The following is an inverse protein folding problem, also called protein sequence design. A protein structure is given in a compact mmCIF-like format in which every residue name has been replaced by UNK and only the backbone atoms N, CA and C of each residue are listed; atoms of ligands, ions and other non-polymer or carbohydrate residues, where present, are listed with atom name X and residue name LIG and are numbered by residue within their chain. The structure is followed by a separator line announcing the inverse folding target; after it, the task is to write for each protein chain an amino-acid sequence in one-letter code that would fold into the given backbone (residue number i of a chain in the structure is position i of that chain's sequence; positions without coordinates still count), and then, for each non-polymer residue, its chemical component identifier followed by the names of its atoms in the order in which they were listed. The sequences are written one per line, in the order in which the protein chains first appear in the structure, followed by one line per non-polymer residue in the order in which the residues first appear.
data_IF_369635561886
#
_entry.id   IF_369635561886
#
_cell.length_a   1.000
_cell.length_b   1.000
_cell.length_c   1.000
_cell.angle_alpha   90.00
_cell.angle_beta   90.00
_cell.angle_gamma   90.00
#
_symmetry.space_group_name_H-M   'P 1'
#
loop_
_entity.id
_entity.type
_entity.pdbx_description
1 polymer ?
#
# COMPACT_ATOMS: atom_id res chain seq x y z
N UNK A 1 20.90 2.78 -7.26
CA UNK A 1 19.52 3.45 -6.39
C UNK A 1 19.23 1.94 -5.72
N UNK A 2 19.38 1.48 -4.71
CA UNK A 2 18.23 0.05 -4.64
C UNK A 2 17.98 0.29 -2.79
N UNK A 3 16.61 0.25 -2.65
CA UNK A 3 16.20 0.29 -1.42
C UNK A 3 17.05 -0.75 -0.18
N UNK A 4 17.64 0.00 0.75
CA UNK A 4 17.74 -1.58 1.50
C UNK A 4 17.05 -2.28 2.42
N UNK A 5 17.34 -3.33 2.15
CA UNK A 5 16.66 -4.22 2.88
C UNK A 5 16.83 -4.18 4.56
N UNK A 6 15.84 -4.33 5.42
CA UNK A 6 15.91 -3.87 7.01
C UNK A 6 14.90 -4.84 7.39
N UNK A 7 15.83 -6.06 8.30
CA UNK A 7 15.20 -6.72 9.60
C UNK A 7 14.66 -5.81 10.65
N UNK A 8 13.50 -6.11 10.86
CA UNK A 8 12.85 -5.37 11.49
C UNK A 8 12.90 -5.41 13.30
N UNK A 9 13.86 -6.78 13.22
CA UNK A 9 14.32 -7.00 14.49
C UNK A 9 15.61 -6.93 14.73
N UNK A 10 16.30 -5.89 14.05
CA UNK A 10 18.11 -5.50 14.63
C UNK A 10 17.50 -4.23 14.85
N UNK A 11 19.02 -4.57 16.13
CA UNK A 11 19.06 -3.05 16.66
C UNK A 11 19.31 -2.14 15.94
N UNK A 12 19.84 -1.93 14.65
CA UNK A 12 20.06 -0.86 13.79
C UNK A 12 18.73 -0.89 12.62
N UNK A 13 17.71 -1.28 13.01
CA UNK A 13 16.88 -1.26 12.01
C UNK A 13 16.19 -0.17 12.03
N UNK A 14 15.78 0.92 12.97
CA UNK A 14 15.98 2.21 12.77
C UNK A 14 16.88 3.36 12.27
N UNK A 15 17.94 3.28 12.07
CA UNK A 15 18.57 4.08 11.69
C UNK A 15 18.75 3.62 9.98
N UNK A 16 18.91 2.20 10.12
CA UNK A 16 18.86 1.85 8.18
C UNK A 16 17.53 2.24 7.59
N UNK A 17 16.33 1.98 8.56
CA UNK A 17 15.63 2.21 7.80
C UNK A 17 15.09 3.68 7.17
N UNK A 18 15.89 4.89 8.18
CA UNK A 18 15.08 6.02 8.38
C UNK A 18 16.70 6.57 7.33
N UNK A 19 18.12 5.80 6.93
CA UNK A 19 18.61 6.27 5.77
C UNK A 19 18.04 5.70 4.32
N UNK A 20 17.52 4.87 4.65
CA UNK A 20 16.94 3.85 3.24
C UNK A 20 15.96 4.94 2.33
N UNK A 21 14.34 5.27 3.64
CA UNK A 21 13.80 6.42 3.13
C UNK A 21 13.94 7.79 2.95
N UNK A 22 15.08 8.11 3.08
CA UNK A 22 15.85 9.34 2.88
C UNK A 22 16.42 9.76 1.50
N UNK A 23 16.94 8.51 1.55
CA UNK A 23 18.28 8.33 0.06
C UNK A 23 17.26 7.43 -0.97
N UNK A 24 16.13 6.88 -0.83
CA UNK A 24 15.68 6.30 -1.90
C UNK A 24 14.03 6.92 -2.19
N UNK A 25 13.46 6.96 -0.79
CA UNK A 25 11.74 7.26 -0.50
C UNK A 25 11.42 5.76 -0.28
N UNK A 26 11.93 4.82 -0.28
CA UNK A 26 11.90 3.30 0.07
C UNK A 26 12.34 2.64 0.90
N UNK A 27 11.93 1.57 1.69
CA UNK A 27 12.50 1.04 2.47
C UNK A 27 11.97 -0.65 2.50
N UNK A 28 12.45 -1.46 2.28
CA UNK A 28 12.22 -2.78 2.53
C UNK A 28 12.53 -3.66 3.89
N UNK A 29 10.97 -4.17 4.54
CA UNK A 29 11.39 -4.61 5.98
C UNK A 29 10.98 -6.50 5.41
N UNK A 30 11.62 -6.49 6.30
CA UNK A 30 11.35 -8.44 6.65
C UNK A 30 11.16 -8.65 8.14
N UNK A 31 11.06 -9.71 8.30
CA UNK A 31 10.87 -10.54 9.92
C UNK A 31 9.95 -9.39 10.67
N UNK A 32 8.99 -8.62 10.09
CA UNK A 32 8.05 -7.61 10.50
C UNK A 32 6.94 -8.86 11.00
N UNK A 33 6.16 -8.10 12.39
CA UNK A 33 5.21 -9.16 12.70
C UNK A 33 3.59 -8.92 12.08
N UNK A 34 3.53 -9.01 11.19
CA UNK A 34 2.19 -9.31 9.95
C UNK A 34 2.61 -11.00 10.09
N UNK A 35 1.26 -11.37 10.33
CA UNK A 35 1.58 -12.99 10.25
C UNK A 35 0.97 -13.44 8.97
N UNK A 36 2.19 -14.12 8.39
CA UNK A 36 1.92 -14.88 7.13
C UNK A 36 0.72 -15.67 6.70
N UNK A 37 0.52 -16.55 7.47
CA UNK A 37 -0.81 -17.43 7.02
C UNK A 37 -1.89 -15.81 7.09
N UNK A 38 -2.39 -15.22 7.70
CA UNK A 38 -3.34 -14.09 7.39
C UNK A 38 -3.18 -13.42 6.37
N UNK A 39 -1.33 -12.97 5.82
CA UNK A 39 -1.33 -12.45 4.32
C UNK A 39 -2.25 -13.58 3.73
N UNK A 40 -1.84 -14.87 3.65
CA UNK A 40 -1.97 -15.65 2.39
C UNK A 40 -3.65 -16.18 2.71
N UNK A 41 -4.24 -15.99 3.75
CA UNK A 41 -5.59 -16.05 3.56
C UNK A 41 -6.42 -15.31 2.86
N UNK A 42 -5.69 -13.87 3.15
CA UNK A 42 -6.25 -12.43 2.33
C UNK A 42 -6.21 -13.04 0.80
N UNK A 43 -5.03 -12.58 0.53
CA UNK A 43 -4.63 -13.17 -1.10
C UNK A 43 -6.01 -14.33 -1.41
N UNK A 44 -5.77 -15.23 -0.72
CA UNK A 44 -7.13 -16.16 -1.60
C UNK A 44 -8.78 -15.59 -1.65
N UNK A 45 -9.27 -15.51 -0.41
CA UNK A 45 -10.16 -15.05 -0.12
C UNK A 45 -10.90 -13.60 -0.77
N UNK A 46 -10.06 -12.49 -0.97
CA UNK A 46 -10.21 -11.35 -1.56
C UNK A 46 -10.11 -11.91 -3.49
N UNK A 47 -9.26 -13.07 -3.75
CA UNK A 47 -9.75 -13.11 -5.11
C UNK A 47 -10.55 -14.49 -5.65
N UNK A 48 -11.20 -15.02 -4.27
CA UNK A 48 -12.62 -15.42 -4.73
C UNK A 48 -13.80 -14.42 -4.52
N UNK A 49 -13.84 -13.62 -3.68
CA UNK A 49 -14.91 -12.34 -3.30
C UNK A 49 -15.04 -11.65 -4.54
N UNK A 50 -13.56 -10.81 -5.67
CA UNK A 50 -13.32 -10.31 -6.32
C UNK A 50 -14.34 -11.56 -7.92
N UNK A 51 -13.71 -12.70 -8.22
CA UNK A 51 -13.95 -13.55 -9.04
C UNK A 51 -15.38 -14.31 -9.07
N UNK A 52 -15.90 -13.99 -7.78
CA UNK A 52 -17.45 -14.50 -7.39
C UNK A 52 -18.02 -13.43 -8.48
N UNK A 53 -17.64 -12.31 -8.76
CA UNK A 53 -18.91 -11.38 -9.00
C UNK A 53 -19.26 -10.84 -7.50
N UNK A 54 -19.23 -11.08 -6.67
CA UNK A 54 -20.01 -10.50 -5.56
C UNK A 54 -19.64 -9.31 -4.91
N UNK A 55 -18.56 -8.73 -5.51
CA UNK A 55 -17.91 -7.66 -5.10
C UNK A 55 -19.12 -6.42 -6.00
N UNK A 56 -19.45 -6.68 -7.05
CA UNK A 56 -20.47 -5.76 -7.88
C UNK A 56 -21.86 -5.02 -6.98
N UNK A 57 -21.98 -6.05 -5.84
CA UNK A 57 -23.09 -5.41 -4.82
C UNK A 57 -22.31 -4.49 -4.15
N UNK A 58 -21.33 -4.19 -4.24
CA UNK A 58 -20.50 -3.57 -2.74
C UNK A 58 -19.76 -2.02 -3.72
N UNK A 59 -20.57 -1.62 -4.89
CA UNK A 59 -19.69 -1.02 -5.59
C UNK A 59 -19.87 0.49 -5.08
N UNK A 60 -18.81 1.46 -5.23
CA UNK A 60 -18.59 2.42 -4.54
C UNK A 60 -19.54 3.54 -4.28
N UNK A 61 -19.49 4.00 -3.68
CA UNK A 61 -21.16 5.37 -3.15
C UNK A 61 -20.13 6.87 -4.43
N UNK A 62 -21.70 8.07 -4.19
CA UNK A 62 -21.17 9.18 -4.79
C UNK A 62 -19.83 9.64 -4.26
N UNK A 63 -19.68 9.55 -2.93
CA UNK A 63 -18.83 10.13 -2.22
C UNK A 63 -17.35 9.84 -2.35
N UNK A 64 -16.96 8.19 -3.29
CA UNK A 64 -15.78 7.65 -3.87
C UNK A 64 -14.70 7.05 -2.49
N UNK A 65 -15.75 7.22 -1.52
CA UNK A 65 -14.67 6.95 -0.12
C UNK A 65 -14.46 5.30 0.30
N UNK A 66 -15.42 4.28 0.57
CA UNK A 66 -15.64 3.04 0.69
C UNK A 66 -16.23 2.23 -0.13
N UNK A 67 -15.65 0.69 -0.37
CA UNK A 67 -16.57 -0.09 -0.92
C UNK A 67 -15.39 -0.64 -2.03
N UNK A 68 -16.21 -1.34 -3.11
CA UNK A 68 -15.56 -1.72 -4.57
C UNK A 68 -15.46 -0.59 -5.71
N UNK A 69 -14.19 -0.32 -6.66
CA UNK A 69 -14.02 0.30 -7.45
C UNK A 69 -13.79 -0.48 -8.67
N UNK A 70 -14.78 -1.08 -9.63
CA UNK A 70 -15.15 -1.98 -10.92
C UNK A 70 -13.67 -0.99 -12.07
N UNK A 71 -12.96 -1.78 -12.58
CA UNK A 71 -12.31 -1.71 -13.38
C UNK A 71 -13.05 -0.37 -15.15
N UNK A 72 -14.30 -0.27 -14.53
CA UNK A 72 -14.48 0.90 -15.22
C UNK A 72 -14.59 2.36 -14.74
N UNK A 73 -14.88 2.45 -13.07
CA UNK A 73 -14.66 3.29 -12.49
C UNK A 73 -13.15 3.73 -12.02
N UNK A 74 -12.33 2.81 -12.47
CA UNK A 74 -10.92 2.98 -11.51
C UNK A 74 -10.06 3.62 -12.81
N UNK A 75 -9.65 4.52 -12.07
CA UNK A 75 -9.21 5.88 -12.68
C UNK A 75 -8.39 5.94 -14.23
N UNK A 76 -8.63 6.82 -15.24
CA UNK A 76 -8.46 6.83 -16.36
C UNK A 76 -6.34 7.75 -15.97
N UNK A 77 -5.66 7.20 -15.83
CA UNK A 77 -4.52 7.66 -15.46
C UNK A 77 -4.12 9.10 -16.29
N UNK A 78 -3.95 10.13 -15.83
CA UNK A 78 -3.62 11.53 -16.50
C UNK A 78 -2.87 11.70 -17.87
N UNK A 79 -3.23 11.50 -18.93
CA UNK A 79 -2.67 11.74 -20.07
C UNK A 79 -2.61 10.26 -20.83
N UNK A 80 -3.29 9.35 -20.47
CA UNK A 80 -3.36 8.07 -20.97
C UNK A 80 -4.65 7.65 -22.13
N UNK A 81 -4.81 7.20 -23.34
CA UNK A 81 -5.82 6.78 -23.64
C UNK A 81 -6.18 5.49 -23.26
N UNK A 82 -5.46 4.23 -22.61
CA UNK A 82 -5.49 3.21 -22.45
C UNK A 82 -5.99 2.99 -20.49
N UNK A 83 -6.69 2.41 -20.51
CA UNK A 83 -7.26 2.56 -19.09
C UNK A 83 -6.96 1.16 -18.01
N UNK A 84 -6.45 1.97 -16.73
CA UNK A 84 -5.68 1.19 -15.88
C UNK A 84 -6.49 -0.56 -15.42
N UNK A 85 -5.98 -1.45 -16.22
CA UNK A 85 -6.68 -2.80 -15.82
C UNK A 85 -6.64 -3.05 -14.70
N UNK A 86 -7.35 -2.91 -13.68
CA UNK A 86 -7.15 -2.74 -12.33
C UNK A 86 -8.70 -3.15 -11.37
N UNK A 87 -8.95 -3.66 -10.09
CA UNK A 87 -10.13 -3.56 -9.49
C UNK A 87 -9.59 -3.32 -8.47
N UNK A 88 -10.54 -2.44 -7.28
CA UNK A 88 -10.12 -2.38 -6.06
C UNK A 88 -11.18 -2.01 -4.66
N UNK A 89 -10.81 -2.66 -3.53
CA UNK A 89 -11.41 -2.26 -2.63
C UNK A 89 -11.11 -1.60 -1.74
N UNK A 90 -11.78 -0.13 -1.59
CA UNK A 90 -11.23 0.84 -0.38
C UNK A 90 -11.94 -0.15 1.14
N UNK A 91 -11.20 -0.05 2.27
CA UNK A 91 -11.89 -0.53 3.88
C UNK A 91 -10.83 0.16 4.55
N UNK A 92 -11.64 1.42 5.61
CA UNK A 92 -11.68 1.94 6.22
C UNK A 92 -12.17 1.61 7.90
N UNK A 93 -11.86 1.94 9.03
CA UNK A 93 -12.06 1.54 10.23
C UNK A 93 -13.02 1.86 10.24
N UNK A 94 -14.27 3.06 9.93
CA UNK A 94 -15.36 3.38 10.04
C UNK A 94 -16.19 2.96 9.00
N UNK A 95 -15.83 1.75 7.77
CA UNK A 95 -16.37 1.06 6.73
C UNK A 95 -17.85 0.52 6.76
N UNK A 96 -18.42 0.87 6.26
CA UNK A 96 -20.21 0.20 6.79
C UNK A 96 -20.65 -0.47 5.25
N UNK A 97 -19.83 -0.19 4.40
CA UNK A 97 -19.58 -1.31 2.97
C UNK A 97 -18.74 -2.84 2.60
N UNK A 98 -18.46 -2.89 4.93
CA UNK A 98 -17.62 -4.61 4.44
C UNK A 98 -18.31 -5.56 3.80
N UNK A 99 -17.64 -6.48 2.80
CA UNK A 99 -18.28 -7.49 2.45
C UNK A 99 -18.94 -8.48 3.70
N UNK A 100 -20.13 -9.53 3.56
CA UNK A 100 -20.22 -10.49 4.45
C UNK A 100 -19.85 -11.97 3.95
N UNK A 101 -19.35 -12.08 2.64
CA UNK A 101 -18.62 -13.04 1.94
C UNK A 101 -17.07 -13.15 2.34
N UNK A 102 -16.93 -12.51 2.97
CA UNK A 102 -15.44 -12.52 3.08
C UNK A 102 -15.34 -11.89 4.86
N UNK A 103 -14.43 -12.81 5.71
CA UNK A 103 -13.67 -12.90 7.35
C UNK A 103 -13.58 -11.60 7.58
N UNK A 104 -13.11 -11.01 8.66
CA UNK A 104 -12.93 -10.08 9.06
C UNK A 104 -10.80 -10.16 9.35
N UNK A 105 -10.63 -10.87 8.30
CA UNK A 105 -8.93 -11.21 8.19
C UNK A 105 -8.58 -9.52 7.70
N UNK A 106 -9.62 -8.92 7.13
CA UNK A 106 -9.10 -7.64 6.04
C UNK A 106 -8.95 -6.41 7.11
N UNK A 107 -9.29 -6.55 8.45
CA UNK A 107 -9.57 -5.17 9.27
C UNK A 107 -8.74 -6.02 10.60
N UNK A 108 -8.06 -7.31 10.64
CA UNK A 108 -7.20 -7.57 11.41
C UNK A 108 -5.98 -7.22 11.10
N UNK A 109 -5.72 -7.29 9.49
CA UNK A 109 -4.27 -7.17 8.98
C UNK A 109 -3.79 -5.57 9.12
N UNK A 110 -4.71 -4.69 8.54
CA UNK A 110 -4.94 -3.39 8.37
C UNK A 110 -4.61 -2.72 10.34
N UNK A 111 -5.17 -3.21 11.23
CA UNK A 111 -4.75 -2.95 12.42
C UNK A 111 -3.00 -3.59 12.88
N UNK A 112 -2.73 -5.20 12.88
CA UNK A 112 -1.43 -5.15 12.31
C UNK A 112 -0.66 -4.15 11.55
N UNK A 113 -0.86 -3.91 10.66
CA UNK A 113 0.10 -3.25 10.05
C UNK A 113 -0.07 -1.62 10.35
N UNK A 114 -1.11 -1.20 10.60
CA UNK A 114 -1.16 0.29 11.58
C UNK A 114 -0.14 -0.03 12.48
N UNK A 115 -0.41 -0.56 13.32
CA UNK A 115 0.70 -0.89 14.19
C UNK A 115 2.32 -1.17 14.00
N UNK A 116 2.31 -1.85 12.84
CA UNK A 116 3.65 -1.50 11.77
C UNK A 116 3.88 -0.17 11.35
N UNK A 117 3.51 0.26 10.74
CA UNK A 117 3.41 1.68 10.84
C UNK A 117 3.65 2.71 11.23
N UNK A 118 2.84 2.71 12.55
CA UNK A 118 3.15 3.41 13.68
C UNK A 118 4.73 3.08 14.49
N UNK A 119 5.47 2.06 14.40
CA UNK A 119 6.53 1.49 14.81
C UNK A 119 7.58 1.90 13.63
N UNK A 120 7.56 1.76 12.50
CA UNK A 120 8.40 2.23 11.99
C UNK A 120 8.18 3.80 11.47
N UNK A 121 6.90 4.54 11.45
CA UNK A 121 7.18 6.21 12.03
C UNK A 121 8.01 6.76 13.35
N UNK A 122 8.13 5.81 14.23
CA UNK A 122 8.70 5.96 15.34
C UNK A 122 9.98 6.23 15.54
N UNK A 123 10.72 4.80 14.03
CA UNK A 123 12.00 4.52 13.98
C UNK A 123 12.77 5.91 13.13
N UNK A 124 11.70 6.50 12.44
CA UNK A 124 11.75 8.16 11.62
C UNK A 124 12.01 9.23 12.74
N UNK A 125 11.06 9.39 13.46
CA UNK A 125 11.10 9.87 14.73
C UNK A 125 12.72 10.32 15.39
N UNK A 126 12.64 8.91 15.72
CA UNK A 126 14.21 8.78 16.37
C UNK A 126 15.65 8.80 15.75
N UNK A 127 15.27 9.63 14.28
CA UNK A 127 16.66 9.53 13.38
C UNK A 127 16.70 10.80 12.18
N UNK A 128 15.36 11.24 12.38
CA UNK A 128 15.46 12.54 11.59
C UNK A 128 16.64 13.56 12.88
N UNK A 129 17.09 14.38 11.94
CA UNK A 129 17.80 15.80 12.20
C UNK A 129 16.86 16.84 12.97
N UNK A 130 17.35 17.02 14.02
CA UNK A 130 16.54 17.86 14.76
C UNK A 130 15.83 19.51 14.35
N UNK A 131 16.65 19.47 13.26
CA UNK A 131 16.33 20.91 12.55
C UNK A 131 14.62 20.67 11.70
N UNK A 132 14.94 19.19 11.41
CA UNK A 132 13.52 18.68 10.44
C UNK A 132 12.68 18.57 11.35
N UNK A 133 13.25 17.90 12.56
CA UNK A 133 11.85 17.35 13.53
C UNK A 133 11.59 19.06 14.13
N UNK A 134 12.21 20.60 14.51
CA UNK A 134 11.91 21.59 15.02
C UNK A 134 10.32 21.81 13.64
N UNK A 135 10.54 21.37 12.86
CA UNK A 135 9.48 21.89 11.67
C UNK A 135 8.32 21.23 11.78
N UNK A 136 8.30 20.17 12.07
CA UNK A 136 6.75 19.44 12.90
C UNK A 136 6.04 19.73 13.63
N UNK A 137 4.90 19.98 13.19
CA UNK A 137 3.81 20.28 14.32
C UNK A 137 3.61 19.41 15.56
N UNK A 138 4.32 17.76 15.25
CA UNK A 138 4.24 17.21 16.39
C UNK A 138 5.30 15.87 15.42
N UNK A 139 5.87 15.03 16.81
CA UNK A 139 6.32 13.91 15.64
C UNK A 139 5.32 13.03 14.85
N UNK A 140 6.24 12.55 14.19
CA UNK A 140 5.49 11.33 12.92
C UNK A 140 5.18 10.81 12.80
N UNK A 141 4.80 10.24 14.20
CA UNK A 141 4.63 8.60 14.85
C UNK A 141 2.93 9.24 15.55
N UNK A 142 2.77 10.38 15.74
CA UNK A 142 1.47 10.49 16.78
C UNK A 142 0.66 11.39 15.49
N UNK A 143 1.01 11.34 13.83
CA UNK A 143 0.32 12.00 12.90
C UNK A 143 -0.77 10.75 12.71
N UNK A 144 -0.64 9.20 13.56
CA UNK A 144 -1.45 8.39 13.17
C UNK A 144 -2.64 8.24 14.73
N UNK A 145 -2.27 8.33 15.38
CA UNK A 145 -2.90 8.84 16.93
C UNK A 145 -4.34 9.00 16.53
N UNK A 146 -5.30 8.35 16.96
CA UNK A 146 -6.73 8.55 16.54
C UNK A 146 -7.28 8.89 14.85
N UNK A 147 -6.51 8.90 14.54
CA UNK A 147 -6.56 8.63 12.57
C UNK A 147 -7.44 8.03 12.53
N UNK A 148 -8.78 8.07 11.86
CA UNK A 148 -9.88 7.05 11.10
C UNK A 148 -9.60 6.75 9.90
N UNK A 149 -9.12 7.31 9.34
CA UNK A 149 -8.71 7.81 7.47
C UNK A 149 -7.79 7.28 7.28
N UNK A 150 -6.94 5.82 7.96
CA UNK A 150 -5.95 4.95 7.57
C UNK A 150 -6.73 3.73 6.85
N UNK A 151 -6.39 3.96 5.13
CA UNK A 151 -6.85 3.66 4.20
C UNK A 151 -6.56 1.82 4.14
N UNK A 152 -7.04 0.84 4.23
CA UNK A 152 -6.55 -0.32 3.65
C UNK A 152 -7.21 -0.61 2.26
N UNK A 153 -6.59 -0.76 0.94
CA UNK A 153 -6.53 -0.50 -0.52
C UNK A 153 -6.07 -2.42 -0.91
N UNK A 154 -7.17 -3.07 -1.44
CA UNK A 154 -7.39 -4.32 -1.56
C UNK A 154 -7.31 -3.81 -2.96
N UNK A 155 -5.93 -4.69 -3.85
CA UNK A 155 -6.12 -4.53 -5.32
C UNK A 155 -5.77 -5.48 -5.89
N UNK A 156 -6.86 -5.87 -6.85
CA UNK A 156 -6.82 -6.91 -7.99
C UNK A 156 -6.31 -6.48 -9.61
N UNK A 157 -4.98 -7.23 -10.15
CA UNK A 157 -4.81 -6.40 -11.87
C UNK A 157 -5.37 -7.93 -12.37
N UNK A 158 -6.52 -8.05 -13.11
CA UNK A 158 -7.12 -8.78 -13.80
C UNK A 158 -5.60 -9.46 -14.81
N UNK A 159 -6.17 -10.58 -15.23
CA UNK A 159 -4.79 -11.47 -16.39
C UNK A 159 -4.63 -9.98 -17.46
N UNK A 160 -3.71 -9.74 -18.15
CA UNK A 160 -4.08 -8.95 -19.79
C UNK A 160 -4.44 -10.17 -20.53
N UNK A 161 -5.68 -9.50 -21.36
CA UNK A 161 -6.00 -10.54 -22.35
C UNK A 161 -4.97 -10.48 -23.62
N UNK A 162 -4.72 -11.33 -24.46
CA UNK A 162 -3.48 -11.98 -25.31
C UNK A 162 -3.60 -10.59 -26.22
N UNK A 163 -4.64 -9.75 -26.30
CA UNK A 163 -4.85 -8.34 -27.42
C UNK A 163 -3.98 -7.18 -26.68
N UNK A 164 -3.69 -7.13 -25.80
CA UNK A 164 -3.52 -5.99 -24.41
C UNK A 164 -2.33 -5.36 -25.54
N UNK A 165 -2.12 -3.66 -25.40
CA UNK A 165 -1.19 -3.21 -26.30
C UNK A 165 0.22 -3.17 -25.72
N UNK A 166 1.31 -3.28 -26.50
CA UNK A 166 2.44 -3.40 -26.64
C UNK A 166 2.82 -2.08 -25.46
N UNK A 167 3.23 -2.21 -23.97
CA UNK A 167 3.53 -0.96 -23.00
C UNK A 167 2.42 -0.60 -22.19
N UNK A 168 1.25 -1.78 -22.25
CA UNK A 168 0.45 -1.49 -21.03
C UNK A 168 0.31 -1.41 -19.79
N UNK A 169 0.80 -0.08 -19.21
CA UNK A 169 1.32 -0.50 -17.67
C UNK A 169 -0.12 -0.91 -16.80
N UNK A 170 0.19 -1.61 -15.62
CA UNK A 170 -0.66 -2.41 -14.92
C UNK A 170 -1.08 -0.80 -13.98
N UNK A 171 0.47 -0.15 -13.42
CA UNK A 171 -0.04 1.27 -12.59
C UNK A 171 0.78 2.08 -13.50
N UNK A 172 0.20 3.05 -13.71
CA UNK A 172 1.07 4.66 -14.00
C UNK A 172 2.03 4.95 -12.87
N UNK A 173 3.16 5.37 -13.24
CA UNK A 173 4.10 6.39 -12.47
C UNK A 173 2.99 7.13 -11.50
N UNK A 174 3.26 7.57 -10.13
CA UNK A 174 2.59 8.36 -9.25
C UNK A 174 3.61 8.40 -7.60
N UNK A 175 3.50 9.37 -6.99
CA UNK A 175 3.72 9.21 -6.30
C UNK A 175 2.41 9.10 -4.78
N UNK A 176 2.61 9.22 -3.71
CA UNK A 176 1.45 8.72 -2.59
C UNK A 176 1.23 9.90 -1.80
N UNK A 177 0.18 10.21 -1.57
CA UNK A 177 0.04 11.73 -0.78
C UNK A 177 -0.03 11.89 0.36
N UNK A 178 -0.62 10.18 0.89
CA UNK A 178 -0.54 10.34 2.49
C UNK A 178 1.26 9.82 3.10
N UNK A 179 1.02 10.02 4.62
CA UNK A 179 2.26 9.50 5.54
C UNK A 179 3.19 9.28 5.31
N UNK A 180 3.17 7.39 5.03
CA UNK A 180 3.71 6.16 4.64
C UNK A 180 2.35 5.10 3.90
N UNK A 181 2.91 4.59 3.61
CA UNK A 181 2.78 3.26 2.64
C UNK A 181 3.26 2.39 3.06
N UNK A 182 2.24 0.94 3.52
CA UNK A 182 2.89 -0.46 4.07
C UNK A 182 2.28 -1.10 2.87
N UNK A 183 3.21 -1.98 2.04
CA UNK A 183 2.69 -2.67 0.85
C UNK A 183 3.33 -3.83 0.97
N UNK A 184 2.62 -5.35 1.62
CA UNK A 184 3.05 -6.37 1.78
C UNK A 184 3.93 -7.00 0.46
N UNK A 185 5.20 -7.64 0.63
CA UNK A 185 5.61 -7.69 -0.61
C UNK A 185 4.68 -8.61 -1.78
N UNK A 186 4.59 -8.65 -2.78
CA UNK A 186 4.02 -9.71 -3.92
C UNK A 186 5.09 -10.40 -3.97
N UNK A 187 4.50 -11.82 -4.10
CA UNK A 187 5.48 -13.00 -5.08
C UNK A 187 5.85 -12.36 -6.78
N UNK A 188 4.84 -11.38 -7.08
CA UNK A 188 4.96 -10.91 -8.35
C UNK A 188 6.25 -9.72 -8.72
N UNK A 189 7.30 -9.87 -9.42
CA UNK A 189 7.93 -8.76 -10.05
C UNK A 189 6.89 -8.03 -10.50
N UNK A 190 7.86 -7.02 -10.69
CA UNK A 190 7.05 -5.47 -11.18
C UNK A 190 7.06 -4.17 -10.47
N UNK A 191 7.11 -3.80 -8.99
CA UNK A 191 7.63 -2.72 -8.33
C UNK A 191 8.96 -1.97 -9.10
N UNK A 192 8.72 -0.34 -9.32
CA UNK A 192 9.88 -0.14 -9.48
C UNK A 192 10.30 1.75 -8.99
N UNK A 193 11.07 2.05 -8.96
CA UNK A 193 11.29 3.34 -7.99
C UNK A 193 12.18 4.37 -9.45
N UNK A 194 11.44 5.32 -9.33
CA UNK A 194 12.38 6.61 -10.06
C UNK A 194 13.20 7.26 -9.06
N UNK A 195 14.74 6.88 -9.68
CA UNK A 195 15.52 7.59 -8.99
C UNK A 195 15.36 8.95 -9.62
N UNK A 196 16.58 9.93 -8.89
CA UNK A 196 16.67 10.98 -8.86
C UNK A 196 17.44 11.42 -10.43
N UNK A 197 18.00 10.28 -10.87
CA UNK A 197 19.13 10.20 -12.37
C UNK A 197 17.88 10.13 -12.72
N UNK A 198 17.04 10.00 -12.91
CA UNK A 198 15.59 9.63 -14.01
C UNK A 198 15.53 8.43 -14.04
N UNK A 199 16.29 7.56 -13.70
CA UNK A 199 15.79 6.00 -14.12
C UNK A 199 15.07 4.95 -12.86
N UNK A 200 14.83 4.22 -13.61
CA UNK A 200 14.07 3.16 -13.06
C UNK A 200 14.53 2.10 -12.06
N UNK A 201 14.54 1.79 -11.28
CA UNK A 201 15.01 0.59 -10.29
C UNK A 201 14.19 -0.13 -9.81
N UNK A 202 14.37 -1.77 -9.88
CA UNK A 202 13.75 -2.83 -9.47
C UNK A 202 13.52 -2.99 -7.82
N UNK A 203 12.66 -2.89 -7.53
CA UNK A 203 12.52 -3.14 -5.73
C UNK A 203 12.90 -4.96 -5.93
N UNK A 204 13.93 -4.95 -4.68
CA UNK A 204 13.74 -6.16 -3.65
C UNK A 204 12.69 -7.57 -3.67
#
# INVERSE_FOLDING_TARGET
MTPDVVDFTAADAPERFTESLRTTGFAVVTNHPLPWELVQSLYAEWEEFFTSGAADAYTVGPDNQEGYFPPKIAETAKGRTVRDLKEFFHVYPWSEKYPSEVSDDAMRYRDIATDVASTLLGWVDANIPSEVAEKLSRPVADMLTGNSRTLLRILRYPPLESDAPEGAVRAAAHEDINLLTVLPASNETGLELLGADGKWYEVP
#
